data_IF_770581870285
#
_entry.id   IF_770581870285
#
_cell.length_a   1.000
_cell.length_b   1.000
_cell.length_c   1.000
_cell.angle_alpha   90.00
_cell.angle_beta   90.00
_cell.angle_gamma   90.00
#
_symmetry.space_group_name_H-M   'P 1'
#
loop_
_entity.id
_entity.type
_entity.pdbx_description
1 polymer ?
#
# COMPACT_ATOMS: atom_id res chain seq x y z
N UNK A 1 12.18 46.26 -7.15
CA UNK A 1 11.65 45.13 -6.49
C UNK A 1 11.88 44.94 -4.86
N UNK A 2 10.74 45.50 -4.08
CA UNK A 2 11.22 45.34 -2.61
C UNK A 2 11.64 44.17 -1.84
N UNK A 3 12.62 44.48 -0.89
CA UNK A 3 13.02 43.64 -0.15
C UNK A 3 11.82 42.67 0.64
N UNK A 4 10.47 43.10 0.78
CA UNK A 4 9.74 42.41 1.24
C UNK A 4 9.34 41.50 0.27
N UNK A 5 9.24 41.79 -1.38
CA UNK A 5 8.82 41.14 -2.32
C UNK A 5 9.72 39.53 -2.28
N UNK A 6 10.98 40.29 -2.16
CA UNK A 6 11.90 39.07 -2.47
C UNK A 6 11.45 37.92 -1.04
N UNK A 7 11.74 38.42 0.34
CA UNK A 7 11.13 37.73 1.07
C UNK A 7 10.28 37.08 1.38
N UNK A 8 9.00 37.30 0.56
CA UNK A 8 7.78 36.83 0.50
C UNK A 8 7.75 35.40 -0.63
N UNK A 9 8.47 35.91 -1.48
CA UNK A 9 8.88 34.76 -2.93
C UNK A 9 9.60 33.62 -1.86
N UNK A 10 10.81 33.60 -1.44
CA UNK A 10 11.67 32.73 -0.18
C UNK A 10 10.68 32.10 0.18
N UNK A 11 9.75 32.43 0.71
CA UNK A 11 8.61 32.10 1.96
C UNK A 11 8.03 31.10 1.28
N UNK A 12 7.45 31.56 0.43
CA UNK A 12 6.57 30.89 -0.13
C UNK A 12 7.30 29.23 -1.19
N UNK A 13 8.41 29.91 -1.55
CA UNK A 13 9.68 28.45 -2.05
C UNK A 13 10.04 27.51 -1.02
N UNK A 14 10.05 27.61 0.27
CA UNK A 14 10.38 27.37 1.62
C UNK A 14 9.20 25.97 2.31
N UNK A 15 7.93 26.03 1.46
CA UNK A 15 6.74 26.05 2.19
C UNK A 15 6.53 24.70 0.61
N UNK A 16 7.43 24.15 0.13
CA UNK A 16 6.96 22.67 -1.00
C UNK A 16 7.37 21.52 -0.17
N UNK A 17 5.85 21.09 0.12
CA UNK A 17 5.44 19.71 0.63
C UNK A 17 6.36 19.11 0.84
N UNK A 18 6.64 18.58 2.14
CA UNK A 18 6.90 16.69 2.23
C UNK A 18 5.81 15.99 1.36
N UNK A 19 6.22 15.66 0.64
CA UNK A 19 5.32 14.72 -0.37
C UNK A 19 5.21 13.64 0.52
N UNK A 20 4.13 12.76 0.77
CA UNK A 20 3.94 11.49 1.29
C UNK A 20 4.24 10.68 0.54
N UNK A 21 4.63 9.68 -0.09
CA UNK A 21 5.31 8.81 -0.81
C UNK A 21 3.76 7.57 -1.21
N UNK A 22 3.32 7.57 -2.18
CA UNK A 22 2.07 6.73 -2.08
C UNK A 22 2.59 5.10 -1.99
N UNK A 23 1.86 4.34 -0.94
CA UNK A 23 2.66 3.11 -0.48
C UNK A 23 2.83 2.30 -1.32
N UNK A 24 1.65 2.64 -2.14
CA UNK A 24 1.68 1.35 -3.41
C UNK A 24 2.81 1.15 -4.34
N UNK A 25 2.57 2.57 -5.07
CA UNK A 25 3.88 2.95 -5.95
C UNK A 25 5.14 2.30 -5.03
N UNK A 26 5.98 2.81 -3.81
CA UNK A 26 6.78 2.38 -2.97
C UNK A 26 7.18 0.56 -2.98
N UNK A 27 5.80 0.47 -2.60
CA UNK A 27 5.91 -1.39 -2.86
C UNK A 27 6.36 -2.05 -4.07
N UNK A 28 5.99 -1.29 -5.09
CA UNK A 28 6.01 -1.64 -6.62
C UNK A 28 6.69 -1.21 -7.25
N UNK A 29 8.05 -0.19 -6.52
CA UNK A 29 9.13 -0.03 -7.01
C UNK A 29 10.03 -1.60 -6.20
N UNK A 30 9.77 -1.62 -5.12
CA UNK A 30 10.44 -2.86 -4.10
C UNK A 30 10.26 -3.57 -4.92
N UNK A 31 9.28 -4.13 -5.80
CA UNK A 31 9.07 -5.57 -6.28
C UNK A 31 9.88 -5.00 -7.61
N UNK A 32 10.08 -4.23 -8.22
CA UNK A 32 10.64 -3.91 -9.53
C UNK A 32 12.52 -4.38 -9.23
N UNK A 33 12.54 -3.64 -8.58
CA UNK A 33 14.23 -3.87 -8.28
C UNK A 33 14.20 -4.64 -7.66
N UNK A 34 13.68 -6.27 -7.44
CA UNK A 34 14.03 -7.48 -6.88
C UNK A 34 13.60 -8.07 -7.58
N UNK A 35 12.96 -7.77 -8.77
CA UNK A 35 13.13 -8.55 -10.12
C UNK A 35 11.92 -9.79 -9.91
N UNK A 36 10.78 -9.32 -9.02
CA UNK A 36 9.33 -10.00 -8.12
C UNK A 36 8.24 -10.24 -9.68
N UNK A 37 7.87 -11.07 -9.75
CA UNK A 37 7.14 -11.23 -10.95
C UNK A 37 5.67 -10.92 -10.24
N UNK A 38 4.67 -9.91 -11.00
CA UNK A 38 3.48 -9.90 -10.14
C UNK A 38 2.35 -10.76 -11.10
N UNK A 39 1.16 -11.36 -9.88
CA UNK A 39 0.54 -12.05 -10.51
C UNK A 39 -0.76 -11.57 -9.64
N UNK A 40 -2.41 -11.23 -10.22
CA UNK A 40 -3.62 -11.42 -9.65
C UNK A 40 -4.22 -12.90 -9.40
N UNK A 41 -4.30 -13.16 -8.35
CA UNK A 41 -4.60 -14.61 -8.41
C UNK A 41 -6.33 -14.40 -7.84
N UNK A 42 -7.38 -14.50 -9.12
CA UNK A 42 -8.68 -14.30 -8.80
C UNK A 42 -9.43 -15.42 -7.75
N UNK A 43 -9.90 -15.08 -6.07
CA UNK A 43 -10.54 -16.27 -5.24
C UNK A 43 -11.83 -15.66 -5.43
N UNK A 44 -12.18 -16.89 -4.82
CA UNK A 44 -13.86 -16.77 -4.63
C UNK A 44 -14.57 -15.33 -4.01
N UNK A 45 -13.92 -14.73 -3.28
CA UNK A 45 -14.29 -13.81 -2.64
C UNK A 45 -13.86 -12.15 -2.63
N UNK A 46 -12.78 -12.50 -3.24
CA UNK A 46 -11.37 -11.35 -3.19
C UNK A 46 -10.37 -11.53 -4.01
N UNK A 47 -9.56 -10.69 -4.83
CA UNK A 47 -8.29 -10.57 -6.16
C UNK A 47 -7.01 -10.59 -4.97
N UNK A 48 -6.61 -11.70 -4.98
CA UNK A 48 -4.74 -11.47 -4.14
C UNK A 48 -4.06 -10.59 -5.20
N UNK A 49 -3.31 -10.04 -4.89
CA UNK A 49 -2.47 -9.21 -5.61
C UNK A 49 -1.09 -9.84 -4.82
N UNK A 50 -0.44 -10.53 -5.58
CA UNK A 50 1.47 -11.22 -5.49
C UNK A 50 2.53 -10.86 -6.52
N UNK A 51 3.59 -10.50 -5.76
CA UNK A 51 4.84 -9.97 -6.38
C UNK A 51 5.75 -11.39 -5.63
N UNK A 52 6.01 -12.45 -6.49
CA UNK A 52 7.03 -13.44 -5.71
C UNK A 52 8.18 -13.51 -7.33
N UNK A 53 9.14 -14.45 -6.73
CA UNK A 53 10.28 -15.17 -7.06
C UNK A 53 9.82 -16.58 -6.88
N UNK A 54 9.25 -17.34 -8.11
CA UNK A 54 9.23 -18.92 -8.15
C UNK A 54 10.06 -19.95 -8.78
N UNK A 55 11.23 -20.40 -8.09
CA UNK A 55 12.14 -21.16 -8.59
C UNK A 55 11.40 -22.48 -8.79
N UNK A 56 10.57 -22.89 -8.39
CA UNK A 56 10.10 -24.46 -8.68
C UNK A 56 8.35 -24.63 -8.68
N UNK A 57 8.00 -24.03 -9.83
CA UNK A 57 6.76 -23.79 -9.75
C UNK A 57 5.45 -25.00 -9.48
N UNK A 58 6.49 -26.33 -10.00
CA UNK A 58 5.44 -27.81 -9.26
C UNK A 58 5.69 -28.31 -8.07
N UNK A 59 6.15 -27.22 -7.39
CA UNK A 59 6.29 -27.72 -5.93
C UNK A 59 5.64 -26.78 -4.94
N UNK A 60 4.41 -27.41 -3.76
CA UNK A 60 3.92 -26.97 -3.14
C UNK A 60 4.49 -26.17 -2.17
N UNK A 61 3.77 -24.92 -2.02
CA UNK A 61 4.50 -23.66 -1.32
C UNK A 61 3.86 -23.35 -0.20
N UNK A 62 3.89 -22.94 0.64
CA UNK A 62 3.22 -23.21 2.01
C UNK A 62 2.90 -21.18 2.33
N UNK A 63 1.98 -20.83 2.07
CA UNK A 63 1.51 -19.06 1.85
C UNK A 63 0.70 -19.36 3.19
N UNK A 64 1.18 -18.09 4.16
CA UNK A 64 0.98 -17.62 5.32
C UNK A 64 0.29 -15.84 5.33
N UNK A 65 -0.61 -15.99 5.55
CA UNK A 65 -2.02 -14.17 5.35
C UNK A 65 -2.05 -13.96 6.67
N UNK A 66 -1.05 -12.77 6.99
CA UNK A 66 -1.49 -12.27 8.22
C UNK A 66 -2.99 -11.05 7.64
N UNK A 67 -3.57 -10.83 8.78
CA UNK A 67 -4.47 -9.67 8.06
C UNK A 67 -3.54 -8.66 8.35
N UNK A 68 -3.52 -7.69 7.88
CA UNK A 68 -2.44 -6.58 7.74
C UNK A 68 -2.99 -5.45 8.82
N UNK A 69 -4.39 -5.29 9.59
CA UNK A 69 -4.60 -4.36 10.39
C UNK A 69 -5.39 -3.22 9.73
N UNK A 70 -4.97 -3.32 8.61
CA UNK A 70 -5.58 -1.85 7.42
C UNK A 70 -6.55 -1.73 6.91
N UNK A 71 -7.62 -2.62 7.78
CA UNK A 71 -8.93 -2.21 7.70
C UNK A 71 -9.47 -0.40 8.06
N UNK A 72 -8.58 -0.16 9.39
CA UNK A 72 -8.54 1.31 9.55
C UNK A 72 -6.78 1.86 9.48
N UNK A 73 -7.15 3.15 8.89
CA UNK A 73 -5.86 3.68 8.64
C UNK A 73 -5.57 4.59 10.17
N UNK A 74 -6.62 4.96 10.85
CA UNK A 74 -6.49 4.96 12.22
C UNK A 74 -7.12 4.41 13.58
N UNK A 75 -7.75 5.01 14.61
CA UNK A 75 -8.57 4.54 15.71
C UNK A 75 -9.65 5.14 15.12
N UNK A 76 -9.94 6.20 13.89
CA UNK A 76 -11.22 6.69 13.81
C UNK A 76 -11.23 6.19 12.57
N UNK A 77 -10.50 6.43 11.46
CA UNK A 77 -9.96 5.95 10.13
C UNK A 77 -10.58 4.78 9.52
N UNK A 78 -11.67 4.68 8.88
CA UNK A 78 -11.80 3.15 8.05
C UNK A 78 -10.74 3.10 6.81
N UNK A 79 -10.19 2.27 5.80
CA UNK A 79 -9.48 2.23 5.06
C UNK A 79 -10.86 2.73 4.03
N UNK A 80 -10.47 3.44 2.80
CA UNK A 80 -11.36 3.43 1.85
C UNK A 80 -10.78 2.82 0.36
N UNK A 81 -10.07 1.94 0.56
CA UNK A 81 -9.63 0.98 -0.30
C UNK A 81 -10.85 -0.16 -0.48
N UNK A 82 -11.02 -0.49 -1.08
CA UNK A 82 -12.42 -1.66 -0.97
C UNK A 82 -11.82 -2.95 -1.19
N UNK A 83 -10.32 -3.01 -1.55
CA UNK A 83 -9.55 -4.18 -1.40
C UNK A 83 -8.89 -4.27 0.41
N UNK A 84 -9.39 -3.70 1.23
CA UNK A 84 -9.04 -3.64 2.79
C UNK A 84 -10.34 -3.22 3.48
N UNK A 85 -11.17 -3.05 2.65
CA UNK A 85 -13.00 -2.61 3.63
C UNK A 85 -13.39 -3.99 3.25
N UNK A 86 -12.98 -5.19 3.63
CA UNK A 86 -13.54 -6.68 4.04
C UNK A 86 -13.31 -6.26 5.46
N UNK A 87 -15.10 -6.23 5.62
CA UNK A 87 -15.17 -6.33 6.99
C UNK A 87 -15.17 -7.39 7.77
N UNK A 88 -14.33 -7.96 8.37
CA UNK A 88 -14.21 -9.04 8.80
C UNK A 88 -15.26 -9.46 10.05
N UNK A 89 -16.49 -10.18 9.55
CA UNK A 89 -17.82 -10.80 10.35
C UNK A 89 -17.15 -12.19 10.02
N UNK A 90 -16.20 -12.21 10.71
CA UNK A 90 -15.80 -13.75 12.09
C UNK A 90 -16.14 -13.49 13.08
N UNK A 91 -17.65 -13.33 13.26
CA UNK A 91 -18.23 -13.42 14.26
C UNK A 91 -18.33 -14.76 14.90
N UNK A 92 -16.96 -14.80 16.15
CA UNK A 92 -17.38 -15.28 17.68
C UNK A 92 -18.77 -16.38 17.55
N UNK A 93 -18.85 -17.27 16.79
CA UNK A 93 -19.50 -19.01 16.97
C UNK A 93 -18.69 -20.03 17.29
N UNK A 94 -17.50 -20.00 17.65
CA UNK A 94 -17.31 -21.28 18.44
C UNK A 94 -17.55 -20.58 20.04
#
# INVERSE_FOLDING_TARGET
>A
MNLHNILSTVIMLLLTECMVENPLVHANNIAQQAHLTQKFIVTGQFTLNTCSRISSPNKPIYIYIEGDGFAWISNHQLSTDQRQNWHLRYSLLA
#
